data_IF_189729079043
#
_entry.id   IF_189729079043
#
_cell.length_a   1.000
_cell.length_b   1.000
_cell.length_c   1.000
_cell.angle_alpha   90.00
_cell.angle_beta   90.00
_cell.angle_gamma   90.00
#
_symmetry.space_group_name_H-M   'P 1'
#
loop_
_entity.id
_entity.type
_entity.pdbx_description
1 polymer ?
#
# COMPACT_ATOMS: atom_id res chain seq x y z
N UNK A 1 -10.11 -7.16 17.29
CA UNK A 1 -9.29 -5.88 17.32
C UNK A 1 -9.55 -5.00 15.71
N UNK A 2 -9.72 -4.44 15.29
CA UNK A 2 -9.72 -3.57 13.94
C UNK A 2 -8.06 -2.44 14.26
N UNK A 3 -6.96 -2.69 13.31
CA UNK A 3 -6.28 -2.27 12.88
C UNK A 3 -6.15 -1.66 11.85
N UNK A 4 -6.63 0.02 11.52
CA UNK A 4 -6.11 0.26 10.27
C UNK A 4 -5.09 1.11 10.07
N UNK A 5 -5.07 1.34 8.91
CA UNK A 5 -3.96 1.99 8.47
C UNK A 5 -3.23 1.71 7.30
N UNK A 6 -2.02 2.41 6.92
CA UNK A 6 -1.09 2.03 5.47
C UNK A 6 -0.61 0.81 5.53
N UNK A 7 0.42 0.84 7.02
CA UNK A 7 0.89 -0.39 7.08
C UNK A 7 1.93 -0.66 5.79
N UNK A 8 2.52 0.17 5.30
CA UNK A 8 3.88 0.56 4.30
C UNK A 8 5.38 -0.37 5.57
N UNK A 9 5.16 -0.20 6.40
CA UNK A 9 6.05 -1.25 7.21
C UNK A 9 5.87 -1.02 8.64
N UNK A 10 6.11 -2.66 9.02
CA UNK A 10 5.65 -2.78 10.49
C UNK A 10 6.92 -2.60 11.56
N UNK A 11 6.40 -2.55 12.84
CA UNK A 11 7.28 -2.24 13.58
C UNK A 11 7.83 -3.29 14.46
N UNK A 12 9.12 -3.13 14.95
CA UNK A 12 8.67 -4.16 16.45
C UNK A 12 8.21 -4.03 17.60
N UNK A 13 8.43 -3.04 18.27
CA UNK A 13 6.84 -2.09 18.82
C UNK A 13 5.60 -2.39 18.73
N UNK A 14 5.08 -2.62 17.45
CA UNK A 14 3.35 -2.95 17.05
C UNK A 14 3.81 -4.24 17.76
N UNK A 15 4.11 -5.48 17.00
CA UNK A 15 4.71 -6.71 17.31
C UNK A 15 4.34 -7.16 19.05
N UNK A 16 5.25 -6.27 19.64
CA UNK A 16 5.00 -6.00 21.39
C UNK A 16 3.61 -5.58 21.62
N UNK A 17 3.35 -4.62 21.10
CA UNK A 17 2.14 -3.85 21.50
C UNK A 17 0.46 -4.97 21.01
N UNK A 18 0.29 -5.14 20.25
CA UNK A 18 -0.49 -5.90 19.89
C UNK A 18 -0.49 -7.20 19.99
N UNK A 19 0.78 -7.87 20.14
CA UNK A 19 0.21 -8.98 21.59
C UNK A 19 0.04 -9.35 22.76
N UNK A 20 0.25 -7.63 23.37
CA UNK A 20 -0.17 -7.55 24.58
C UNK A 20 -1.75 -7.59 24.89
N UNK A 21 -1.54 -6.71 23.97
CA UNK A 21 -3.51 -6.02 23.54
C UNK A 21 -4.05 -7.30 23.15
N UNK A 22 -3.31 -8.32 22.44
CA UNK A 22 -4.34 -9.57 22.01
C UNK A 22 -4.55 -10.60 23.79
N UNK A 23 -3.88 -10.31 24.58
CA UNK A 23 -3.66 -11.48 25.07
C UNK A 23 -4.14 -10.81 26.72
N UNK A 24 -4.62 -9.60 26.65
CA UNK A 24 -5.41 -9.08 27.70
C UNK A 24 -7.09 -9.07 27.93
N UNK A 25 -7.52 -9.98 27.13
CA UNK A 25 -8.76 -9.79 26.87
C UNK A 25 -9.82 -9.06 27.99
N UNK A 26 -10.95 -8.72 27.47
CA UNK A 26 -11.84 -7.91 28.40
C UNK A 26 -11.51 -7.18 29.40
N UNK A 27 -9.93 -7.14 29.85
CA UNK A 27 -9.74 -6.72 31.45
C UNK A 27 -9.56 -5.43 30.31
N UNK A 28 -10.32 -3.91 31.06
CA UNK A 28 -9.94 -2.47 31.64
C UNK A 28 -8.16 -2.55 31.11
N UNK A 29 -7.69 -1.91 30.17
CA UNK A 29 -6.52 -1.24 30.27
C UNK A 29 -6.63 -0.46 32.01
N UNK A 30 -5.89 -0.74 32.63
CA UNK A 30 -5.70 0.04 33.72
C UNK A 30 -4.91 1.36 33.25
N UNK A 31 -4.89 1.97 33.54
CA UNK A 31 -5.03 3.37 33.89
C UNK A 31 -3.23 3.37 35.03
N UNK A 32 -2.22 3.48 33.90
CA UNK A 32 -0.95 3.16 34.32
C UNK A 32 -0.55 3.58 35.93
N UNK A 33 -0.53 2.96 37.02
CA UNK A 33 0.29 3.46 38.01
C UNK A 33 1.52 2.44 38.35
N UNK A 34 2.44 3.07 38.71
CA UNK A 34 3.58 2.11 38.83
C UNK A 34 4.22 0.74 39.91
N UNK A 35 4.70 -0.44 39.25
CA UNK A 35 5.82 -1.09 40.04
C UNK A 35 4.75 -2.01 41.31
N UNK A 36 4.53 -3.14 41.27
CA UNK A 36 5.68 -3.94 41.92
C UNK A 36 5.67 -5.46 41.68
N UNK A 37 6.55 -6.36 41.81
CA UNK A 37 6.91 -7.74 41.09
C UNK A 37 6.44 -8.75 42.09
N UNK A 38 6.06 -9.51 41.76
CA UNK A 38 6.18 -11.07 42.23
C UNK A 38 5.98 -12.26 41.23
N UNK A 39 7.29 -13.09 41.39
CA UNK A 39 7.41 -14.09 40.73
C UNK A 39 6.51 -15.16 41.06
N UNK A 40 5.45 -15.98 40.78
CA UNK A 40 5.80 -17.37 41.03
C UNK A 40 4.91 -18.63 40.17
N UNK A 41 5.71 -19.53 39.74
CA UNK A 41 5.43 -20.57 39.20
C UNK A 41 4.62 -21.82 39.17
N UNK A 42 3.68 -21.95 38.31
CA UNK A 42 2.48 -23.31 38.83
C UNK A 42 1.87 -23.63 37.74
N UNK A 43 1.93 -25.07 37.23
CA UNK A 43 1.23 -24.97 35.70
C UNK A 43 -0.34 -25.43 36.11
N UNK A 44 -0.82 -25.32 34.69
CA UNK A 44 -2.34 -26.29 34.51
C UNK A 44 -2.24 -26.17 32.90
N UNK A 45 -1.98 -27.77 32.40
CA UNK A 45 -2.28 -28.18 31.42
C UNK A 45 -3.59 -28.36 31.39
N UNK A 46 -4.05 -27.32 30.01
CA UNK A 46 -5.68 -28.17 29.25
C UNK A 46 -6.21 -26.75 29.14
N UNK A 47 -6.19 -26.28 27.71
CA UNK A 47 -7.40 -25.49 27.00
C UNK A 47 -7.11 -25.49 25.82
N UNK A 48 -7.41 -25.96 25.13
CA UNK A 48 -7.24 -25.93 22.83
C UNK A 48 -7.59 -24.69 22.63
N UNK A 49 -8.83 -24.25 23.73
CA UNK A 49 -9.93 -23.74 22.68
C UNK A 49 -9.89 -22.15 23.90
N UNK A 50 -9.03 -21.63 24.20
CA UNK A 50 -8.63 -20.12 24.90
C UNK A 50 -9.19 -19.27 23.59
N UNK A 51 -10.23 -18.26 23.11
CA UNK A 51 -10.17 -17.67 22.07
C UNK A 51 -9.14 -16.41 22.24
N UNK A 52 -8.39 -16.88 21.10
CA UNK A 52 -7.74 -16.13 20.84
C UNK A 52 -8.11 -14.77 19.83
N UNK A 53 -7.56 -13.35 20.26
CA UNK A 53 -8.14 -11.79 19.80
C UNK A 53 -7.65 -12.00 18.47
N UNK A 54 -8.96 -11.95 17.07
CA UNK A 54 -8.24 -11.65 15.89
C UNK A 54 -8.06 -10.03 15.80
N UNK A 55 -6.83 -10.45 15.05
CA UNK A 55 -6.75 -8.83 14.27
C UNK A 55 -6.85 -8.18 12.69
N UNK A 56 -8.06 -7.69 12.81
CA UNK A 56 -7.98 -7.54 11.13
C UNK A 56 -7.95 -6.33 10.91
N UNK A 57 -6.23 -6.52 10.00
CA UNK A 57 -5.80 -5.11 9.32
C UNK A 57 -6.32 -4.74 8.29
N UNK A 58 -7.29 -3.44 8.62
CA UNK A 58 -7.69 -2.78 7.62
C UNK A 58 -6.11 -1.82 7.04
N UNK A 59 -5.83 -2.22 5.46
CA UNK A 59 -5.06 -2.05 5.03
C UNK A 59 -5.90 -0.51 3.96
N UNK A 60 -5.21 0.36 4.39
CA UNK A 60 -5.88 2.06 3.99
C UNK A 60 -4.89 1.97 2.47
N UNK A 61 -5.51 3.03 1.96
CA UNK A 61 -5.41 3.16 0.59
C UNK A 61 -4.73 2.15 -0.53
N UNK A 62 -5.23 0.77 -0.39
CA UNK A 62 -4.79 -0.28 -0.71
C UNK A 62 -4.84 0.02 -2.52
N UNK A 63 -5.47 0.55 -2.94
CA UNK A 63 -5.23 0.78 -4.58
C UNK A 63 -4.28 1.69 -4.92
N UNK A 64 -3.65 2.69 -4.00
CA UNK A 64 -2.32 3.38 -4.06
C UNK A 64 -0.96 2.58 -4.10
N UNK A 65 -0.03 2.41 -4.40
CA UNK A 65 1.45 2.10 -5.29
C UNK A 65 2.20 2.72 -5.56
N UNK A 66 3.16 3.15 -5.69
CA UNK A 66 4.70 4.04 -6.27
C UNK A 66 4.34 5.01 -6.18
N UNK A 67 3.62 5.88 -5.26
CA UNK A 67 3.63 7.49 -5.04
C UNK A 67 4.43 7.39 -3.70
N UNK A 68 4.84 8.76 -3.30
CA UNK A 68 5.48 9.05 -2.10
C UNK A 68 5.21 8.74 -0.93
N UNK A 69 3.66 9.28 -1.13
CA UNK A 69 2.75 8.94 0.37
C UNK A 69 2.17 7.41 0.35
N UNK A 70 2.33 6.51 -0.74
CA UNK A 70 1.81 5.14 -0.60
C UNK A 70 3.06 4.26 -1.94
N UNK A 71 4.39 4.46 -0.94
CA UNK A 71 5.40 3.48 -2.01
C UNK A 71 5.47 1.99 -2.33
N UNK A 72 4.55 1.30 -1.09
CA UNK A 72 4.72 -0.16 -1.40
C UNK A 72 3.24 -0.54 -1.53
N UNK A 73 2.95 -1.78 -2.91
CA UNK A 73 2.26 -1.74 -3.33
C UNK A 73 0.85 -3.14 -2.24
N UNK A 74 -0.40 -2.76 -2.16
CA UNK A 74 -0.94 -3.52 -1.81
C UNK A 74 -0.59 -4.96 -1.16
N UNK A 75 -0.43 -5.79 -2.00
CA UNK A 75 -0.07 -7.10 -2.40
C UNK A 75 1.46 -7.52 -1.20
N UNK A 76 2.46 -6.51 -1.45
CA UNK A 76 3.32 -7.01 -0.46
C UNK A 76 3.64 -5.68 0.73
N UNK A 77 2.58 -5.00 1.05
CA UNK A 77 1.70 -4.75 2.74
C UNK A 77 1.45 -6.15 3.34
N UNK A 78 -0.01 -6.61 2.36
CA UNK A 78 -0.20 -7.87 3.03
C UNK A 78 0.83 -8.92 2.94
N UNK A 79 1.69 -9.61 2.32
CA UNK A 79 2.60 -10.21 2.36
C UNK A 79 3.38 -9.88 3.86
N UNK A 80 3.81 -8.99 3.77
CA UNK A 80 4.55 -8.40 5.45
C UNK A 80 3.53 -8.83 6.51
N UNK A 81 2.62 -7.94 6.06
CA UNK A 81 1.31 -8.27 7.47
C UNK A 81 1.45 -10.35 8.31
N UNK A 82 0.76 -10.51 6.56
CA UNK A 82 0.89 -12.31 7.05
C UNK A 82 2.02 -12.58 7.58
N UNK A 83 2.85 -12.39 7.04
CA UNK A 83 4.46 -12.92 7.35
C UNK A 83 4.57 -12.35 9.27
N UNK A 84 4.61 -11.39 9.60
CA UNK A 84 4.29 -10.47 10.67
C UNK A 84 3.67 -11.62 11.77
N UNK A 85 2.27 -11.55 11.32
CA UNK A 85 1.44 -12.48 12.10
C UNK A 85 1.95 -13.47 12.60
N UNK A 86 2.49 -14.45 11.59
CA UNK A 86 2.72 -15.61 12.30
C UNK A 86 4.09 -15.66 12.82
N UNK A 87 5.18 -14.96 12.61
CA UNK A 87 6.16 -14.84 13.04
C UNK A 87 5.73 -14.21 14.95
N UNK A 88 4.91 -13.44 14.92
CA UNK A 88 4.23 -12.28 16.20
C UNK A 88 3.44 -13.36 16.70
N UNK A 89 3.07 -14.88 16.58
CA UNK A 89 1.87 -15.77 16.69
C UNK A 89 0.48 -14.70 16.96
N UNK A 90 0.42 -13.89 16.33
CA UNK A 90 -1.08 -13.35 15.86
C UNK A 90 -2.39 -13.86 15.23
N UNK A 91 -3.34 -14.29 15.52
CA UNK A 91 -4.33 -14.55 14.52
C UNK A 91 -4.71 -13.48 13.88
N UNK A 92 -4.48 -13.07 12.28
CA UNK A 92 -4.66 -12.16 11.33
C UNK A 92 -5.78 -12.56 10.17
N UNK A 93 -6.28 -11.45 9.94
CA UNK A 93 -7.39 -10.98 8.61
C UNK A 93 -7.28 -9.91 7.81
N UNK A 94 -6.39 -9.71 6.63
CA UNK A 94 -5.85 -8.51 5.94
C UNK A 94 -7.02 -8.60 4.97
N UNK A 95 -7.32 -7.31 4.92
CA UNK A 95 -8.61 -6.60 4.22
C UNK A 95 -8.18 -5.35 3.71
N UNK A 96 -8.27 -5.21 2.42
CA UNK A 96 -7.92 -3.82 1.24
C UNK A 96 -8.59 -2.98 1.85
N UNK A 97 -8.65 -1.72 1.63
CA UNK A 97 -9.74 -1.03 1.96
C UNK A 97 -9.25 0.10 1.25
N UNK A 98 -9.64 0.34 0.07
CA UNK A 98 -9.54 1.35 -0.92
C UNK A 98 -9.62 3.29 -0.14
N UNK A 99 -8.93 3.69 -0.92
CA UNK A 99 -8.39 5.42 -0.98
C UNK A 99 -10.00 6.08 -1.70
N UNK A 100 -10.62 6.92 -1.01
CA UNK A 100 -11.96 7.74 -1.54
C UNK A 100 -11.51 9.17 -1.62
N UNK A 101 -12.69 9.98 -1.49
CA UNK A 101 -12.41 11.30 -1.24
C UNK A 101 -12.41 11.56 0.33
N UNK A 102 -11.54 12.61 0.76
CA UNK A 102 -11.92 12.40 2.38
C UNK A 102 -13.25 12.41 2.78
N UNK A 103 -13.68 11.74 3.68
CA UNK A 103 -15.15 12.06 4.52
C UNK A 103 -15.29 11.66 5.67
N UNK A 104 -15.64 11.97 6.49
CA UNK A 104 -16.24 11.83 7.56
C UNK A 104 -16.49 10.47 8.27
N UNK A 105 -17.25 9.65 7.07
CA UNK A 105 -17.25 8.73 7.14
C UNK A 105 -16.41 6.98 6.99
N UNK A 106 -15.58 7.99 6.74
CA UNK A 106 -13.92 6.43 6.87
C UNK A 106 -14.40 5.61 7.59
N UNK A 107 -14.50 5.58 8.96
CA UNK A 107 -15.05 4.18 10.11
C UNK A 107 -15.80 3.54 9.45
N UNK A 108 -16.94 4.15 8.70
CA UNK A 108 -17.93 3.07 8.80
C UNK A 108 -17.67 2.42 7.42
N UNK A 109 -17.39 3.22 6.11
CA UNK A 109 -16.63 2.36 5.14
C UNK A 109 -15.80 1.62 5.48
N UNK A 110 -15.07 1.35 6.32
CA UNK A 110 -14.35 0.72 6.51
C UNK A 110 -14.55 -0.75 7.09
N UNK A 111 -15.51 -0.29 8.26
CA UNK A 111 -16.48 -1.59 8.67
C UNK A 111 -17.12 -2.34 8.03
N UNK A 112 -18.06 -1.61 6.82
CA UNK A 112 -18.50 -2.28 5.68
C UNK A 112 -18.05 -3.09 4.75
N UNK A 113 -16.31 -2.36 4.25
CA UNK A 113 -15.84 -3.09 4.08
C UNK A 113 -14.93 -4.74 4.43
N UNK A 114 -14.68 -4.42 5.55
CA UNK A 114 -13.88 -5.85 6.08
C UNK A 114 -15.68 -7.05 6.50
N UNK A 115 -16.96 -6.61 6.59
CA UNK A 115 -17.78 -7.14 6.60
C UNK A 115 -17.97 -7.20 5.32
N UNK A 116 -18.11 -6.93 4.07
CA UNK A 116 -18.03 -7.45 2.76
C UNK A 116 -17.12 -8.55 2.11
N UNK A 117 -15.81 -8.28 2.64
CA UNK A 117 -14.83 -8.70 2.42
C UNK A 117 -14.56 -10.26 3.14
N UNK A 118 -15.26 -9.88 4.16
CA UNK A 118 -14.58 -11.27 5.11
C UNK A 118 -15.39 -11.91 5.57
N UNK A 119 -17.12 -11.51 5.84
CA UNK A 119 -18.19 -11.84 6.72
C UNK A 119 -18.34 -11.29 8.06
N UNK A 120 -17.09 -10.99 8.49
CA UNK A 120 -17.02 -10.40 9.83
C UNK A 120 -17.61 -9.24 10.13
N UNK A 121 -18.78 -9.30 11.20
CA UNK A 121 -19.05 -8.02 11.76
C UNK A 121 -18.47 -7.49 12.89
N UNK A 122 -17.90 -6.37 12.99
CA UNK A 122 -16.77 -5.85 13.69
C UNK A 122 -17.99 -5.22 14.54
N UNK A 123 -18.42 -5.17 15.81
CA UNK A 123 -18.77 -4.37 16.69
C UNK A 123 -18.47 -3.34 18.13
N UNK A 124 -18.55 -2.59 18.14
CA UNK A 124 -18.49 -2.00 19.77
C UNK A 124 -18.29 -3.30 21.24
N UNK A 125 -19.05 -4.16 20.55
CA UNK A 125 -19.01 -4.66 21.93
C UNK A 125 -17.80 -5.91 21.88
N UNK A 126 -17.49 -6.01 20.55
CA UNK A 126 -16.54 -7.42 20.41
C UNK A 126 -15.10 -6.50 19.71
N UNK A 127 -14.98 -5.89 19.56
CA UNK A 127 -14.21 -4.90 19.21
C UNK A 127 -13.19 -3.89 19.45
N UNK A 128 -12.18 -3.82 19.94
CA UNK A 128 -11.31 -2.39 19.86
C UNK A 128 -10.40 -2.50 18.95
N UNK A 129 -10.22 -0.90 18.39
CA UNK A 129 -10.04 -0.39 17.92
C UNK A 129 -8.26 0.36 18.14
N UNK A 130 -7.37 -0.68 17.30
CA UNK A 130 -6.15 -0.09 17.88
C UNK A 130 -5.71 1.41 16.73
N UNK A 131 -5.31 2.28 17.20
CA UNK A 131 -5.35 3.55 16.10
C UNK A 131 -4.51 4.29 16.93
N UNK A 132 -3.24 4.79 16.46
CA UNK A 132 -2.35 5.99 16.79
C UNK A 132 -2.79 7.52 16.01
N UNK A 133 -3.81 7.47 15.12
CA UNK A 133 -4.44 8.47 14.06
C UNK A 133 -5.23 9.22 15.30
N UNK A 134 -5.31 10.68 15.68
CA UNK A 134 -6.71 11.28 16.71
C UNK A 134 -7.97 11.43 15.69
N UNK A 135 -7.56 11.81 14.38
CA UNK A 135 -8.76 12.66 14.11
C UNK A 135 -9.43 10.33 13.17
N UNK A 136 -8.74 9.75 13.13
CA UNK A 136 -9.16 8.66 12.73
C UNK A 136 -9.83 7.41 13.79
N UNK A 137 -8.85 7.96 15.01
CA UNK A 137 -9.65 7.16 15.86
C UNK A 137 -11.19 8.46 16.92
N UNK A 138 -10.71 9.51 16.22
CA UNK A 138 -12.37 9.66 16.86
C UNK A 138 -13.81 9.67 15.75
N UNK A 139 -13.35 8.83 14.91
CA UNK A 139 -14.43 8.46 13.96
C UNK A 139 -14.80 7.28 14.53
N UNK A 140 -14.52 6.27 14.89
CA UNK A 140 -14.72 5.23 15.58
C UNK A 140 -14.92 5.26 17.01
N UNK A 141 -14.67 6.70 17.95
CA UNK A 141 -15.38 6.80 19.02
C UNK A 141 -16.43 7.17 18.70
N UNK A 142 -16.63 7.64 17.81
CA UNK A 142 -18.46 8.47 17.49
C UNK A 142 -19.18 7.09 17.33
N UNK A 143 -18.74 6.46 16.85
CA UNK A 143 -19.68 5.18 16.49
C UNK A 143 -19.47 4.09 17.38
N UNK A 144 -19.33 4.52 18.90
CA UNK A 144 -19.16 3.64 19.93
C UNK A 144 -17.78 2.59 20.25
N UNK A 145 -16.86 2.41 19.54
CA UNK A 145 -15.88 1.35 19.59
C UNK A 145 -14.77 2.31 20.99
N UNK A 146 -14.10 1.28 21.76
CA UNK A 146 -13.18 1.71 22.10
C UNK A 146 -12.01 1.52 21.40
N UNK A 147 -10.93 2.53 21.54
CA UNK A 147 -9.98 3.05 21.66
C UNK A 147 -8.29 2.45 21.83
N UNK A 148 -7.52 1.69 21.54
CA UNK A 148 -6.58 1.36 21.66
C UNK A 148 -5.03 2.53 21.21
N UNK A 149 -4.94 3.68 21.26
CA UNK A 149 -4.02 4.29 20.77
C UNK A 149 -2.49 3.86 19.79
N UNK A 150 -2.16 2.57 20.74
CA UNK A 150 -0.64 2.14 20.13
C UNK A 150 0.11 3.42 20.44
N UNK A 151 1.40 3.83 19.41
CA UNK A 151 2.01 4.20 19.63
C UNK A 151 1.89 5.26 20.21
N UNK A 152 0.38 6.15 20.16
CA UNK A 152 0.31 7.17 21.06
C UNK A 152 0.06 7.20 22.26
N UNK A 153 -0.53 6.02 22.94
CA UNK A 153 -0.13 5.35 24.32
C UNK A 153 0.92 5.05 25.10
N UNK A 154 1.87 5.43 24.66
CA UNK A 154 2.93 4.97 25.52
C UNK A 154 4.05 6.34 25.69
N UNK A 155 4.98 6.11 26.86
CA UNK A 155 5.84 7.41 26.95
C UNK A 155 6.99 6.54 27.34
N UNK A 156 7.61 6.87 26.81
CA UNK A 156 8.62 8.49 25.55
C UNK A 156 7.59 7.34 24.41
N UNK A 157 7.06 8.10 23.56
CA UNK A 157 6.49 8.26 21.91
C UNK A 157 7.09 7.10 21.21
N UNK A 158 6.97 5.67 21.09
CA UNK A 158 7.96 5.03 20.37
C UNK A 158 7.55 5.99 18.39
N UNK A 159 8.94 5.75 18.08
CA UNK A 159 9.33 5.81 16.75
C UNK A 159 8.20 5.59 15.51
N UNK A 160 7.33 6.15 14.99
CA UNK A 160 6.38 5.98 14.01
C UNK A 160 6.80 5.28 13.05
N UNK A 161 5.72 4.28 12.41
CA UNK A 161 5.93 3.32 11.30
C UNK A 161 6.62 4.23 10.30
N UNK A 162 5.42 5.50 9.44
CA UNK A 162 6.40 6.23 8.65
C UNK A 162 7.35 7.10 9.03
N UNK A 163 7.83 7.25 10.12
CA UNK A 163 9.52 7.95 10.81
C UNK A 163 10.41 7.01 10.29
N UNK A 164 10.23 5.53 10.82
CA UNK A 164 11.05 4.47 10.16
C UNK A 164 10.92 4.26 8.75
N UNK A 165 10.20 4.55 7.88
CA UNK A 165 10.16 4.82 6.32
C UNK A 165 11.01 5.62 5.92
N UNK A 166 10.53 6.81 6.41
CA UNK A 166 11.75 8.14 5.97
C UNK A 166 13.00 7.89 6.55
N UNK A 167 13.43 7.19 7.54
CA UNK A 167 14.99 6.50 7.68
C UNK A 167 15.58 5.88 6.61
N UNK A 168 14.26 4.89 5.89
CA UNK A 168 15.04 3.60 5.02
C UNK A 168 14.94 4.92 3.47
N UNK A 169 14.15 5.76 3.38
CA UNK A 169 14.41 6.97 1.73
C UNK A 169 15.70 6.98 2.24
N UNK A 170 16.16 8.14 3.25
CA UNK A 170 16.91 8.55 3.68
C UNK A 170 18.60 7.77 3.75
N UNK A 171 18.29 6.69 3.75
CA UNK A 171 19.51 5.34 3.60
C UNK A 171 20.03 5.43 5.13
N UNK A 172 19.08 5.57 6.59
CA UNK A 172 19.58 5.97 7.25
C UNK A 172 20.00 4.16 7.97
N UNK A 173 20.87 3.66 8.49
CA UNK A 173 20.89 2.12 8.88
C UNK A 173 19.97 1.61 9.88
N UNK A 174 19.68 2.31 10.96
CA UNK A 174 18.87 2.27 11.89
C UNK A 174 17.23 1.83 11.89
N UNK A 175 16.99 2.30 10.91
CA UNK A 175 15.53 1.87 10.20
C UNK A 175 15.29 0.24 10.59
N UNK A 176 16.58 -0.54 10.16
CA UNK A 176 16.38 -2.03 10.32
C UNK A 176 16.14 -2.74 12.10
N UNK A 177 16.50 -1.79 12.69
CA UNK A 177 16.94 -1.69 13.93
C UNK A 177 15.18 -1.64 14.85
N UNK A 178 14.68 -0.83 14.52
CA UNK A 178 13.00 -0.23 14.50
C UNK A 178 12.36 -1.36 13.76
N UNK A 179 12.51 -1.75 12.83
CA UNK A 179 11.61 -2.54 12.24
C UNK A 179 11.30 -4.05 12.07
N UNK A 180 10.04 -4.76 11.95
CA UNK A 180 10.06 -6.01 12.54
C UNK A 180 10.49 -6.90 11.33
N UNK A 181 11.65 -8.09 11.50
CA UNK A 181 12.13 -9.13 10.58
C UNK A 181 11.29 -9.12 9.91
N UNK A 182 10.22 -9.96 9.90
CA UNK A 182 9.00 -10.21 8.57
C UNK A 182 9.29 -9.09 7.17
N UNK A 183 9.21 -8.06 7.96
CA UNK A 183 8.81 -6.53 6.71
C UNK A 183 10.36 -6.62 6.38
N UNK A 184 11.59 -7.06 7.20
CA UNK A 184 12.92 -6.55 6.88
C UNK A 184 12.91 -7.82 5.72
N UNK A 185 12.50 -8.98 5.75
CA UNK A 185 12.73 -10.16 4.85
C UNK A 185 11.97 -9.55 3.66
N UNK A 186 10.90 -9.10 3.53
CA UNK A 186 9.81 -8.95 2.30
C UNK A 186 10.28 -7.74 1.66
N UNK A 187 10.84 -6.87 2.52
CA UNK A 187 11.97 -6.04 1.38
C UNK A 187 12.87 -6.58 1.03
N UNK A 188 13.85 -7.20 1.46
CA UNK A 188 14.55 -7.62 0.89
C UNK A 188 14.56 -8.66 -0.30
N UNK A 189 13.35 -9.62 -0.35
CA UNK A 189 13.16 -10.45 -1.72
C UNK A 189 12.52 -9.62 -2.20
N UNK A 190 12.22 -8.21 -2.36
CA UNK A 190 11.51 -7.92 -3.59
C UNK A 190 12.37 -6.54 -3.61
N UNK A 191 13.27 -6.05 -3.29
CA UNK A 191 13.71 -4.95 -3.03
C UNK A 191 13.00 -3.61 -3.01
N UNK A 192 12.27 -3.84 -1.86
CA UNK A 192 11.30 -2.66 -1.68
C UNK A 192 12.00 -1.48 -1.25
N UNK A 193 13.05 -1.79 -0.78
CA UNK A 193 13.88 -0.51 -0.05
C UNK A 193 14.82 0.75 -1.03
N UNK A 194 15.25 -0.05 -2.27
CA UNK A 194 15.54 0.27 -3.43
C UNK A 194 14.05 1.14 -3.91
N UNK A 195 13.22 0.59 -3.78
CA UNK A 195 11.66 1.21 -4.66
C UNK A 195 11.59 2.31 -3.37
N UNK A 196 11.21 2.36 -2.20
CA UNK A 196 10.98 3.12 -1.53
C UNK A 196 12.02 4.58 -1.84
N UNK A 197 13.30 4.54 -1.37
CA UNK A 197 13.99 5.24 -1.84
C UNK A 197 14.38 5.85 -2.72
N UNK A 198 13.53 5.65 -3.98
CA UNK A 198 13.57 5.90 -5.61
C UNK A 198 12.28 6.24 -5.30
N UNK A 199 11.17 6.03 -4.98
CA UNK A 199 9.67 6.66 -4.82
C UNK A 199 9.69 8.22 -4.36
N UNK A 200 10.24 7.79 -2.98
CA UNK A 200 10.09 8.78 -1.58
C UNK A 200 11.53 10.29 -2.32
N UNK A 201 12.14 9.46 -2.42
CA UNK A 201 12.72 10.89 -3.13
C UNK A 201 12.68 11.39 -4.96
N UNK A 202 11.53 10.92 -5.03
CA UNK A 202 11.72 11.09 -6.52
C UNK A 202 11.19 12.72 -6.61
N UNK A 203 11.73 13.66 -7.46
CA UNK A 203 11.85 15.36 -7.54
C UNK A 203 10.06 15.47 -8.33
N UNK A 204 10.11 14.34 -9.37
CA UNK A 204 9.01 15.08 -10.05
C UNK A 204 7.11 14.55 -9.82
N UNK A 205 7.26 13.14 -8.80
CA UNK A 205 6.11 12.88 -8.50
C UNK A 205 5.35 13.17 -7.41
N UNK A 206 4.28 14.09 -7.42
CA UNK A 206 3.87 14.25 -6.14
C UNK A 206 2.94 13.17 -5.15
N UNK A 207 2.44 14.13 -3.73
CA UNK A 207 2.29 12.30 -2.83
C UNK A 207 1.53 11.79 -3.41
N UNK A 208 -0.03 11.99 -4.19
CA UNK A 208 -0.93 10.82 -4.37
C UNK A 208 -0.27 10.82 -6.30
N UNK A 209 0.89 10.39 -6.62
CA UNK A 209 1.14 9.66 -7.91
C UNK A 209 0.50 10.82 -9.26
N UNK A 210 0.17 12.08 -9.04
CA UNK A 210 -0.25 13.08 -9.97
C UNK A 210 1.01 14.28 -9.92
N UNK A 211 1.42 14.58 -11.53
CA UNK A 211 2.18 15.40 -11.52
C UNK A 211 1.65 17.12 -11.37
N UNK A 212 0.50 17.61 -11.19
CA UNK A 212 0.32 18.73 -10.06
C UNK A 212 -1.15 17.92 -9.37
N UNK A 213 -1.57 19.32 -8.38
CA UNK A 213 -2.37 19.43 -7.55
C UNK A 213 -4.28 19.29 -8.46
N UNK A 214 -4.29 20.47 -9.48
CA UNK A 214 -5.47 20.78 -9.97
C UNK A 214 -5.41 19.91 -11.41
N UNK A 215 -4.64 18.90 -11.84
CA UNK A 215 -5.45 18.67 -13.19
C UNK A 215 -6.39 17.37 -13.14
N UNK A 216 -7.13 17.68 -14.28
CA UNK A 216 -8.46 17.14 -14.43
C UNK A 216 -7.41 15.96 -15.67
N UNK A 217 -7.44 14.73 -15.09
CA UNK A 217 -6.85 13.57 -15.80
C UNK A 217 -7.37 13.08 -16.78
N UNK A 218 -9.12 13.26 -17.13
CA UNK A 218 -10.02 12.61 -17.92
C UNK A 218 -9.83 13.63 -19.16
N UNK A 219 -9.97 15.25 -19.35
CA UNK A 219 -9.32 16.25 -20.09
C UNK A 219 -7.66 15.80 -20.46
N UNK A 220 -7.26 15.64 -20.04
CA UNK A 220 -6.42 15.24 -20.38
C UNK A 220 -5.59 13.90 -21.35
N UNK A 221 -6.21 12.95 -20.58
CA UNK A 221 -6.40 11.71 -21.33
C UNK A 221 -6.72 11.98 -23.09
N UNK A 222 -8.03 12.71 -22.80
CA UNK A 222 -8.99 13.17 -23.75
C UNK A 222 -8.06 13.89 -25.06
N UNK A 223 -7.22 15.03 -24.12
CA UNK A 223 -6.39 15.66 -24.90
C UNK A 223 -5.05 14.62 -25.96
N UNK A 224 -4.36 13.49 -25.03
CA UNK A 224 -3.38 12.85 -25.39
C UNK A 224 -4.15 11.81 -26.58
N UNK A 225 -5.15 11.56 -26.41
CA UNK A 225 -6.08 10.59 -27.70
C UNK A 225 -6.51 11.43 -28.80
N UNK A 226 -6.85 12.68 -28.67
CA UNK A 226 -6.71 13.60 -29.81
C UNK A 226 -5.54 13.72 -30.85
N UNK A 227 -4.46 13.68 -30.01
CA UNK A 227 -3.33 14.30 -30.39
C UNK A 227 -2.28 13.08 -31.19
N UNK A 228 -2.85 11.60 -30.27
CA UNK A 228 -2.24 10.26 -31.00
C UNK A 228 -2.28 9.94 -32.81
N UNK A 229 -3.08 9.93 -33.50
CA UNK A 229 -2.97 10.31 -34.56
C UNK A 229 -1.84 11.24 -35.24
N UNK A 230 -1.56 12.33 -35.00
CA UNK A 230 -0.67 13.31 -35.54
C UNK A 230 0.74 12.94 -34.47
N UNK A 231 1.23 12.21 -33.45
CA UNK A 231 2.45 11.84 -33.39
C UNK A 231 2.52 10.32 -33.86
N UNK A 232 1.68 10.11 -34.00
CA UNK A 232 1.48 8.45 -35.05
C UNK A 232 2.25 8.72 -36.45
N UNK A 233 1.61 9.60 -36.85
CA UNK A 233 1.75 9.45 -38.26
C UNK A 233 3.30 10.50 -38.77
N UNK A 234 3.98 11.39 -37.86
CA UNK A 234 5.26 11.82 -37.29
C UNK A 234 6.53 10.80 -37.40
N UNK A 235 6.35 9.74 -36.47
CA UNK A 235 7.01 8.58 -36.53
C UNK A 235 6.74 7.01 -36.76
N UNK A 236 6.06 7.34 -37.35
CA UNK A 236 5.39 5.28 -37.74
C UNK A 236 6.14 5.06 -39.22
N UNK A 237 7.11 5.71 -40.32
CA UNK A 237 7.73 5.54 -40.97
C UNK A 237 9.50 5.13 -40.68
N UNK A 238 9.72 5.54 -38.96
CA UNK A 238 10.76 5.34 -38.38
C UNK A 238 10.81 3.83 -37.57
N UNK A 239 9.21 3.45 -37.02
CA UNK A 239 9.75 2.61 -35.82
C UNK A 239 10.03 1.08 -36.89
N UNK A 240 11.05 0.76 -36.21
CA UNK A 240 10.91 -0.75 -36.49
C UNK A 240 10.61 -1.90 -35.97
N UNK A 241 10.20 -3.11 -36.25
CA UNK A 241 9.89 -4.50 -35.44
C UNK A 241 10.79 -4.64 -33.80
N UNK A 242 10.91 -4.91 -33.15
CA UNK A 242 11.28 -4.99 -32.14
C UNK A 242 10.93 -4.52 -30.59
N UNK A 243 11.67 -3.86 -29.43
CA UNK A 243 11.02 -2.93 -28.53
C UNK A 243 10.29 -1.48 -28.57
N UNK A 244 9.46 -1.47 -28.91
CA UNK A 244 8.66 0.44 -29.00
C UNK A 244 8.25 0.88 -27.99
N UNK A 245 9.10 1.67 -27.32
CA UNK A 245 8.91 2.79 -26.00
C UNK A 245 8.06 3.89 -25.96
N UNK A 246 6.67 3.92 -25.51
CA UNK A 246 6.36 5.49 -25.80
C UNK A 246 6.29 6.10 -24.18
N UNK A 247 7.17 7.11 -24.08
CA UNK A 247 7.34 7.59 -22.81
C UNK A 247 6.33 8.69 -22.56
N UNK A 248 5.83 9.07 -21.93
CA UNK A 248 4.82 9.88 -21.45
C UNK A 248 3.60 9.19 -22.23
N UNK A 249 3.25 7.70 -22.61
CA UNK A 249 2.35 7.55 -23.00
C UNK A 249 0.53 7.78 -22.73
N UNK A 250 0.62 8.88 -21.77
CA UNK A 250 -0.62 8.99 -21.75
C UNK A 250 -1.65 8.01 -21.31
N UNK A 251 -2.95 8.00 -21.81
CA UNK A 251 -3.37 6.75 -21.87
C UNK A 251 -3.35 5.92 -22.99
N UNK A 252 -2.17 5.43 -23.20
CA UNK A 252 -1.45 4.51 -24.09
C UNK A 252 -2.21 4.95 -25.54
N UNK A 253 -2.69 5.77 -26.28
CA UNK A 253 -3.35 5.78 -27.57
C UNK A 253 -2.39 5.67 -28.77
N UNK A 254 -0.98 6.54 -28.59
CA UNK A 254 -0.02 5.69 -29.59
C UNK A 254 0.18 5.19 -29.84
N UNK A 255 0.35 3.65 -28.62
CA UNK A 255 0.47 1.99 -28.94
C UNK A 255 -0.59 1.47 -28.95
N UNK A 256 -1.75 2.15 -29.19
CA UNK A 256 -3.69 1.86 -29.81
C UNK A 256 -3.26 1.72 -31.39
N UNK A 257 -2.69 2.80 -32.00
CA UNK A 257 -1.95 2.67 -33.24
C UNK A 257 -0.93 1.74 -34.17
N UNK A 258 -0.11 2.03 -32.96
CA UNK A 258 1.50 0.55 -32.89
C UNK A 258 1.02 -0.85 -33.25
N UNK A 259 -0.33 -0.67 -32.30
CA UNK A 259 -0.73 -2.13 -32.12
C UNK A 259 -1.96 -2.89 -33.59
N UNK A 260 -1.75 -1.75 -34.41
CA UNK A 260 -2.87 -1.95 -35.47
C UNK A 260 -2.24 -1.98 -36.62
N UNK A 261 -0.64 -2.01 -36.52
CA UNK A 261 -0.21 -1.81 -37.66
C UNK A 261 0.51 -3.41 -37.77
N UNK A 262 0.33 -4.06 -38.90
CA UNK A 262 0.97 -5.74 -39.35
C UNK A 262 2.30 -5.71 -38.59
N UNK A 263 3.10 -4.93 -39.20
CA UNK A 263 4.40 -4.96 -39.36
C UNK A 263 5.19 -5.05 -37.70
N UNK A 264 4.35 -4.39 -37.20
CA UNK A 264 4.60 -4.43 -35.46
C UNK A 264 4.16 -5.34 -34.37
N UNK A 265 3.46 -6.56 -35.24
CA UNK A 265 2.55 -7.71 -34.59
C UNK A 265 3.10 -8.20 -33.27
N UNK A 266 4.57 -8.77 -33.36
CA UNK A 266 5.51 -9.46 -32.62
C UNK A 266 6.19 -8.33 -32.02
N UNK A 267 6.11 -7.08 -32.04
CA UNK A 267 6.56 -6.25 -31.19
C UNK A 267 6.51 -6.05 -30.04
N UNK A 268 7.53 -6.00 -28.87
CA UNK A 268 7.43 -5.49 -27.24
C UNK A 268 6.55 -4.27 -27.66
N UNK A 269 5.31 -3.87 -27.41
CA UNK A 269 4.86 -2.39 -26.99
C UNK A 269 4.77 -1.87 -25.76
N UNK A 270 5.46 -1.00 -25.25
CA UNK A 270 6.34 -0.89 -23.85
C UNK A 270 5.42 0.93 -23.69
N UNK A 271 4.37 1.17 -23.05
CA UNK A 271 3.98 2.06 -22.17
C UNK A 271 4.34 2.78 -20.70
N UNK A 272 5.12 3.75 -20.59
CA UNK A 272 5.64 4.43 -19.60
C UNK A 272 5.55 5.86 -19.27
N UNK A 273 4.36 5.37 -17.87
CA UNK A 273 3.63 6.61 -17.98
C UNK A 273 3.82 7.15 -16.47
N UNK A 274 4.17 8.36 -15.50
CA UNK A 274 4.49 8.29 -14.22
C UNK A 274 3.16 8.94 -13.51
N UNK A 275 2.00 9.25 -14.07
CA UNK A 275 0.47 9.85 -13.50
C UNK A 275 0.07 8.83 -13.16
N UNK A 276 -0.34 8.27 -12.08
CA UNK A 276 -1.20 7.60 -11.23
C UNK A 276 -2.35 6.96 -12.61
N UNK A 277 -3.12 8.08 -12.51
CA UNK A 277 -4.64 7.94 -13.31
C UNK A 277 -4.60 7.94 -14.82
N UNK A 278 -3.30 8.01 -15.34
CA UNK A 278 -3.46 7.99 -16.59
C UNK A 278 -2.45 6.60 -16.98
N UNK A 279 -1.95 6.02 -16.29
CA UNK A 279 -1.36 4.32 -15.93
C UNK A 279 -2.58 3.78 -15.67
N UNK A 280 -3.17 3.78 -15.21
CA UNK A 280 -4.63 3.79 -14.67
C UNK A 280 -5.69 2.74 -15.64
N UNK A 281 -5.79 4.03 -16.44
CA UNK A 281 -6.21 3.76 -17.66
C UNK A 281 -5.56 3.13 -18.86
N UNK A 282 -4.39 3.16 -19.02
CA UNK A 282 -3.48 2.57 -19.27
C UNK A 282 -3.96 0.70 -19.43
N UNK A 283 -4.02 0.11 -17.88
CA UNK A 283 -4.18 -0.99 -17.61
C UNK A 283 -5.42 -1.31 -17.66
N UNK A 284 -6.40 -0.41 -17.96
CA UNK A 284 -8.10 -0.50 -18.29
C UNK A 284 -8.45 -0.75 -18.93
N UNK A 285 -7.70 0.23 -19.91
CA UNK A 285 -7.95 -0.34 -21.37
C UNK A 285 -6.86 -1.88 -21.78
N UNK A 286 -6.48 -2.25 -21.47
CA UNK A 286 -5.34 -3.80 -21.83
C UNK A 286 -6.48 -4.62 -21.34
N UNK A 287 -6.87 -4.42 -20.05
CA UNK A 287 -7.83 -5.61 -19.18
C UNK A 287 -9.39 -5.89 -20.00
N UNK A 288 -9.43 -4.31 -20.98
CA UNK A 288 -10.80 -4.37 -22.05
C UNK A 288 -10.65 -4.95 -23.17
N UNK A 289 -9.27 -5.61 -23.52
CA UNK A 289 -8.90 -6.32 -24.72
C UNK A 289 -8.92 -5.15 -26.00
N UNK A 290 -8.62 -4.01 -25.56
CA UNK A 290 -8.33 -2.85 -26.53
C UNK A 290 -7.09 -3.13 -27.38
N UNK A 291 -5.76 -3.63 -27.17
CA UNK A 291 -4.94 -3.93 -28.05
C UNK A 291 -4.89 -6.20 -28.04
N UNK A 292 -4.88 -6.08 -29.65
CA UNK A 292 -4.92 -7.21 -29.64
C UNK A 292 -3.44 -8.07 -30.03
N UNK A 293 -2.21 -6.69 -29.68
CA UNK A 293 -0.62 -7.84 -29.05
C UNK A 293 -0.59 -8.34 -27.63
N UNK A 294 -0.42 -9.26 -27.83
CA UNK A 294 -0.19 -9.85 -26.84
C UNK A 294 1.18 -9.43 -25.79
N UNK A 295 1.82 -8.84 -26.81
CA UNK A 295 2.93 -8.21 -25.79
C UNK A 295 2.93 -6.64 -25.55
N UNK A 296 1.86 -6.15 -25.46
CA UNK A 296 1.55 -4.62 -24.69
C UNK A 296 1.98 -4.49 -23.26
N UNK A 297 2.84 -3.12 -22.93
CA UNK A 297 3.37 -3.59 -21.13
C UNK A 297 2.84 -2.12 -20.78
N UNK A 298 2.33 -2.25 -19.80
CA UNK A 298 2.65 -0.68 -19.08
C UNK A 298 3.66 -0.51 -18.11
N UNK A 299 4.25 0.23 -17.27
CA UNK A 299 5.09 0.63 -16.11
C UNK A 299 4.65 1.98 -15.65
N UNK A 300 4.43 2.21 -14.74
CA UNK A 300 4.52 3.49 -13.97
C UNK A 300 5.74 4.05 -13.19
N UNK A 301 6.32 4.55 -14.43
CA UNK A 301 7.61 5.01 -13.86
C UNK A 301 8.57 6.26 -14.37
N UNK A 302 9.25 7.11 -13.91
CA UNK A 302 9.84 8.58 -14.03
C UNK A 302 11.05 7.97 -14.84
N UNK A 303 11.02 8.54 -16.41
CA UNK A 303 12.01 8.11 -17.61
C UNK A 303 13.20 8.49 -16.75
N UNK A 304 13.30 9.97 -15.99
CA UNK A 304 14.53 10.28 -15.58
C UNK A 304 15.14 9.42 -14.45
N UNK A 305 14.80 8.26 -13.80
CA UNK A 305 14.86 7.54 -13.15
C UNK A 305 16.01 6.50 -13.02
N UNK A 306 16.44 6.70 -14.58
CA UNK A 306 17.15 5.37 -14.87
C UNK A 306 16.52 4.35 -16.43
N UNK A 307 17.25 3.49 -16.65
CA UNK A 307 17.24 2.67 -17.87
C UNK A 307 15.72 1.82 -17.48
N UNK A 308 14.30 1.90 -18.39
CA UNK A 308 13.50 0.87 -18.34
C UNK A 308 13.41 -0.36 -18.18
N UNK A 309 14.58 -0.93 -18.87
CA UNK A 309 15.09 -2.52 -19.25
C UNK A 309 16.53 -2.60 -18.86
N UNK A 310 16.69 -3.13 -18.79
CA UNK A 310 18.56 -3.90 -18.59
C UNK A 310 19.01 -3.81 -20.04
N UNK A 311 20.01 -3.37 -20.38
CA UNK A 311 20.94 -3.46 -21.61
C UNK A 311 20.45 -5.48 -21.54
N UNK A 312 19.94 -6.19 -22.95
CA UNK A 312 19.52 -6.83 -23.83
C UNK A 312 18.72 -7.58 -22.78
N UNK A 313 17.62 -7.23 -21.42
CA UNK A 313 16.54 -7.74 -21.55
C UNK A 313 15.94 -7.85 -22.04
#
# INVERSE_FOLDING_TARGET
MLFPGRHHLLTRFQAGYLRQLAAQGDDPLADGDGATGSEDAGGATGSDDVGGATVVWAVTSANHENTRRNPVPYHRREAAIERFSVLAGLRSVVVPVFDTVPTDRFAEVTLKTVAASTGLELTPADTVVACSTPEVAAMYERLGFRIAGVEADVEPTPVRPWDVLLRLADDDPSWRDLTHPATVDVYRRYRLDDLVRSVVNDPVVGDEGGLTTTRDYRTYAEAFSDAAQRKWDAVREHVRPGRIVDVGCGAGAVLELADREPALRESDLIGVEVARHLFEECVHKKAQGVFANPNVFFYRRNVLGGAVFAPRS
#
